data_IF_186938701183
#
_entry.id   IF_186938701183
#
_cell.length_a   1.000
_cell.length_b   1.000
_cell.length_c   1.000
_cell.angle_alpha   90.00
_cell.angle_beta   90.00
_cell.angle_gamma   90.00
#
_symmetry.space_group_name_H-M   'P 1'
#
loop_
_entity.id
_entity.type
_entity.pdbx_description
1 polymer ?
#
# COMPACT_ATOMS: atom_id res chain seq x y z
N UNK A 1 -45.52 17.79 -22.23
CA UNK A 1 -44.14 17.02 -22.39
C UNK A 1 -43.44 16.74 -21.48
N UNK A 2 -43.29 15.77 -21.66
CA UNK A 2 -42.82 14.80 -20.54
C UNK A 2 -41.36 14.56 -21.13
N UNK A 3 -40.14 15.00 -20.09
CA UNK A 3 -38.90 15.08 -20.18
C UNK A 3 -38.22 13.57 -20.55
N UNK A 4 -37.65 13.11 -21.61
CA UNK A 4 -37.20 12.11 -21.55
C UNK A 4 -36.01 12.04 -21.27
N UNK A 5 -36.08 10.83 -20.13
CA UNK A 5 -34.85 10.43 -19.71
C UNK A 5 -34.04 9.55 -20.34
N UNK A 6 -32.74 10.31 -20.82
CA UNK A 6 -32.14 9.10 -21.83
C UNK A 6 -31.84 7.81 -20.69
N UNK A 7 -31.47 6.75 -21.79
CA UNK A 7 -31.86 5.50 -20.92
C UNK A 7 -30.40 5.82 -20.14
N UNK A 8 -29.83 5.32 -19.22
CA UNK A 8 -28.47 5.54 -18.39
C UNK A 8 -27.45 4.66 -19.07
N UNK A 9 -26.59 4.87 -20.03
CA UNK A 9 -26.35 3.27 -20.80
C UNK A 9 -25.08 2.97 -19.72
N UNK A 10 -25.44 1.32 -19.31
CA UNK A 10 -24.49 0.61 -18.30
C UNK A 10 -23.25 0.75 -18.15
N UNK A 11 -23.01 1.45 -17.35
CA UNK A 11 -21.65 1.77 -16.83
C UNK A 11 -21.01 0.61 -16.71
N UNK A 12 -20.12 -0.54 -17.18
CA UNK A 12 -19.45 -1.63 -16.53
C UNK A 12 -19.08 -1.41 -15.33
N UNK A 13 -19.51 -1.55 -14.15
CA UNK A 13 -19.36 -1.71 -13.17
C UNK A 13 -17.93 -2.32 -12.98
N UNK A 14 -15.98 -1.43 -12.36
CA UNK A 14 -15.07 -1.55 -12.52
C UNK A 14 -14.94 -2.62 -11.74
N UNK A 15 -14.19 -3.61 -11.84
CA UNK A 15 -14.11 -4.80 -11.14
C UNK A 15 -12.50 -4.71 -10.65
N UNK A 16 -12.35 -4.73 -9.35
CA UNK A 16 -11.09 -5.36 -8.75
C UNK A 16 -11.17 -6.35 -8.07
N UNK A 17 -9.79 -7.22 -8.50
CA UNK A 17 -9.87 -8.83 -8.44
C UNK A 17 -9.07 -8.65 -6.53
N UNK A 18 -9.11 -9.82 -6.28
CA UNK A 18 -8.50 -10.17 -4.88
C UNK A 18 -7.17 -10.29 -5.22
N UNK A 19 -5.76 -9.75 -4.84
CA UNK A 19 -4.52 -9.52 -5.45
C UNK A 19 -4.28 -11.26 -4.54
N UNK A 20 -4.34 -11.47 -3.57
CA UNK A 20 -3.99 -12.46 -2.34
C UNK A 20 -4.09 -14.05 -3.43
N UNK A 21 -3.60 -14.53 -2.91
CA UNK A 21 -3.64 -16.28 -3.12
C UNK A 21 -4.44 -17.02 -2.05
N UNK A 22 -4.93 -17.44 -2.65
CA UNK A 22 -5.98 -18.75 -2.17
C UNK A 22 -6.91 -18.07 -1.07
N UNK A 23 -8.03 -18.67 -0.39
CA UNK A 23 -9.13 -17.56 0.01
C UNK A 23 -8.98 -16.74 0.99
N UNK A 24 -9.92 -15.68 0.64
CA UNK A 24 -9.93 -14.34 1.60
C UNK A 24 -9.79 -14.49 2.62
N UNK A 25 -8.44 -13.84 3.32
CA UNK A 25 -8.13 -13.57 4.88
C UNK A 25 -8.59 -12.11 4.96
N UNK A 26 -9.09 -11.74 6.58
CA UNK A 26 -8.43 -10.29 6.31
C UNK A 26 -7.30 -9.76 6.52
N UNK A 27 -7.23 -8.77 6.12
CA UNK A 27 -6.04 -8.21 6.10
C UNK A 27 -5.64 -7.89 7.01
N UNK A 28 -4.13 -7.60 7.61
CA UNK A 28 -3.74 -7.41 8.96
C UNK A 28 -3.21 -6.25 8.94
N UNK A 29 -3.48 -5.32 10.12
CA UNK A 29 -2.99 -4.00 10.10
C UNK A 29 -1.98 -3.91 11.37
N UNK A 30 -1.23 -2.66 11.03
CA UNK A 30 -0.19 -2.75 11.74
C UNK A 30 -0.78 -1.52 12.98
N UNK A 31 -1.60 -0.67 12.81
CA UNK A 31 -2.14 0.06 13.14
C UNK A 31 -3.59 0.56 12.57
N UNK A 32 -4.33 2.14 13.23
CA UNK A 32 -5.33 1.85 12.27
C UNK A 32 -5.32 2.54 11.01
N UNK A 33 -4.41 3.09 10.42
CA UNK A 33 -4.06 3.68 8.70
C UNK A 33 -3.25 2.86 8.37
N UNK A 34 -2.13 2.14 8.71
CA UNK A 34 -1.36 1.42 8.06
C UNK A 34 -1.69 -0.44 8.13
N UNK A 35 -1.01 -0.99 6.85
CA UNK A 35 -1.34 -2.44 6.72
C UNK A 35 -0.12 -3.14 7.38
N UNK A 36 -0.17 -4.33 7.65
CA UNK A 36 1.39 -5.09 8.32
C UNK A 36 1.72 -5.19 7.06
N UNK A 37 3.22 -4.98 6.99
CA UNK A 37 4.53 -4.49 6.36
C UNK A 37 3.94 -6.00 5.60
N UNK A 38 3.74 -7.44 5.82
CA UNK A 38 3.45 -8.72 5.52
C UNK A 38 2.85 -8.89 4.11
N UNK A 39 1.54 -7.43 4.12
CA UNK A 39 0.73 -7.31 3.25
C UNK A 39 1.56 -6.99 1.91
N UNK A 40 2.23 -5.64 2.35
CA UNK A 40 3.36 -5.10 0.77
C UNK A 40 3.99 -5.79 -0.10
N UNK A 41 4.80 -6.87 0.88
CA UNK A 41 5.83 -7.88 0.52
C UNK A 41 4.97 -9.15 -0.43
N UNK A 42 4.01 -9.51 0.42
CA UNK A 42 3.29 -10.09 -0.71
C UNK A 42 2.39 -10.01 -1.87
N UNK A 43 2.31 -8.55 -1.90
CA UNK A 43 1.81 -7.64 -2.99
C UNK A 43 3.06 -7.53 -4.38
N UNK A 44 3.73 -7.34 -3.64
CA UNK A 44 5.10 -7.40 -4.53
C UNK A 44 5.79 -8.41 -5.00
N UNK A 45 4.87 -9.72 -4.73
CA UNK A 45 5.44 -10.87 -5.16
C UNK A 45 6.57 -11.57 -4.92
N UNK A 46 7.03 -11.36 -3.40
CA UNK A 46 8.40 -11.59 -2.82
C UNK A 46 7.49 -11.83 -1.30
N UNK A 47 7.12 -12.57 -0.96
CA UNK A 47 6.43 -12.62 0.57
C UNK A 47 7.63 -12.25 1.48
N UNK A 48 7.26 -11.89 2.44
CA UNK A 48 8.59 -11.60 4.01
C UNK A 48 9.43 -12.85 3.86
N UNK A 49 8.97 -13.95 4.11
CA UNK A 49 9.46 -15.23 4.51
C UNK A 49 10.40 -15.73 3.50
N UNK A 50 10.35 -15.33 2.01
CA UNK A 50 11.34 -15.33 1.11
C UNK A 50 12.90 -14.33 1.27
N UNK A 51 12.14 -13.12 1.74
CA UNK A 51 13.13 -11.98 1.81
C UNK A 51 14.30 -12.34 2.73
N UNK A 52 13.43 -13.24 3.59
CA UNK A 52 14.24 -13.22 5.18
C UNK A 52 14.78 -14.04 4.85
N UNK A 53 15.15 -15.47 3.41
CA UNK A 53 15.25 -16.88 3.55
C UNK A 53 16.56 -16.39 2.53
N UNK A 54 16.48 -15.23 1.89
CA UNK A 54 17.39 -14.84 0.94
C UNK A 54 18.79 -13.87 2.18
N UNK A 55 17.86 -13.41 2.84
CA UNK A 55 18.70 -12.45 4.24
C UNK A 55 19.64 -13.81 5.16
N UNK A 56 19.37 -14.80 5.02
CA UNK A 56 19.57 -16.23 6.18
C UNK A 56 19.20 -16.08 7.29
N UNK A 57 17.49 -15.60 7.42
CA UNK A 57 17.08 -15.12 8.47
C UNK A 57 16.11 -15.85 8.82
N UNK A 58 15.19 -17.06 8.02
CA UNK A 58 14.03 -17.60 7.74
C UNK A 58 13.73 -18.49 9.15
N UNK A 59 14.80 -19.38 9.54
CA UNK A 59 14.68 -20.42 10.54
C UNK A 59 14.25 -19.28 11.83
N UNK A 60 15.16 -18.20 12.10
CA UNK A 60 14.78 -16.79 12.81
C UNK A 60 13.31 -16.71 12.97
N UNK A 61 13.19 -16.19 12.16
CA UNK A 61 11.59 -15.53 12.12
C UNK A 61 10.38 -16.55 11.84
N UNK A 62 10.99 -17.64 11.84
CA UNK A 62 9.97 -19.12 12.36
C UNK A 62 9.67 -19.23 13.31
N UNK A 63 10.87 -19.12 14.07
CA UNK A 63 10.78 -19.11 15.69
C UNK A 63 9.85 -17.88 16.39
N UNK A 64 10.81 -16.92 15.91
CA UNK A 64 9.55 -15.63 16.47
C UNK A 64 7.90 -15.79 16.47
N UNK A 65 7.78 -16.30 15.04
CA UNK A 65 6.22 -16.56 14.62
C UNK A 65 5.52 -17.63 15.73
N UNK A 66 6.32 -18.24 15.70
CA UNK A 66 5.69 -19.78 16.76
C UNK A 66 5.70 -19.54 18.27
N UNK A 67 6.42 -18.57 18.48
CA UNK A 67 6.83 -17.63 19.65
C UNK A 67 5.48 -16.67 20.10
N UNK A 68 5.00 -16.18 18.82
CA UNK A 68 3.83 -14.91 19.34
C UNK A 68 2.70 -15.85 19.07
N UNK A 69 2.55 -16.74 18.30
CA UNK A 69 0.93 -17.76 18.55
C UNK A 69 0.84 -18.73 19.55
N UNK A 70 2.28 -19.07 20.07
CA UNK A 70 2.08 -20.16 21.50
C UNK A 70 1.76 -19.80 22.36
N UNK A 71 0.30 -20.13 22.84
CA UNK A 71 -0.47 -19.77 24.29
C UNK A 71 -0.03 -20.34 25.37
N UNK A 72 1.41 -20.48 25.60
CA UNK A 72 2.26 -21.33 26.72
C UNK A 72 2.86 -20.26 27.87
N UNK A 73 2.63 -20.74 29.07
CA UNK A 73 3.34 -19.95 30.46
C UNK A 73 4.91 -19.82 29.73
N UNK A 74 5.60 -18.61 30.32
CA UNK A 74 7.03 -18.67 29.86
C UNK A 74 7.47 -17.86 28.56
N UNK A 75 6.03 -17.14 27.61
CA UNK A 75 6.49 -16.41 26.95
C UNK A 75 8.18 -15.55 26.41
N UNK A 76 7.77 -14.67 27.92
CA UNK A 76 8.54 -13.71 27.92
C UNK A 76 10.15 -14.31 27.70
N UNK A 77 10.69 -15.07 28.31
CA UNK A 77 11.78 -16.11 29.10
C UNK A 77 12.03 -16.84 27.33
N UNK A 78 10.99 -17.32 26.57
CA UNK A 78 11.57 -17.82 25.42
C UNK A 78 11.81 -16.53 24.49
N UNK A 79 11.13 -15.80 24.22
CA UNK A 79 11.54 -14.14 23.63
C UNK A 79 12.74 -13.58 24.04
N UNK A 80 13.09 -13.51 25.34
CA UNK A 80 14.56 -13.40 25.85
C UNK A 80 15.36 -14.18 25.43
N UNK A 81 15.54 -15.39 25.63
CA UNK A 81 16.60 -16.42 25.17
C UNK A 81 16.66 -15.86 22.81
N UNK A 82 15.68 -16.06 22.46
CA UNK A 82 15.25 -15.63 21.68
C UNK A 82 16.10 -14.59 21.04
N UNK A 83 15.89 -13.66 22.01
CA UNK A 83 17.13 -11.83 21.47
C UNK A 83 18.68 -12.08 21.58
N UNK A 84 18.62 -12.73 22.44
CA UNK A 84 19.96 -13.01 23.48
C UNK A 84 20.90 -13.74 22.49
N UNK A 85 20.18 -15.21 21.50
CA UNK A 85 20.51 -15.83 20.80
C UNK A 85 21.15 -14.91 19.27
N UNK A 86 20.11 -14.12 18.28
CA UNK A 86 20.20 -13.17 17.73
C UNK A 86 21.22 -12.01 18.09
N UNK A 87 21.75 -11.64 19.05
CA UNK A 87 21.94 -10.36 19.47
C UNK A 87 23.43 -11.10 19.29
N UNK A 88 23.40 -12.54 19.92
CA UNK A 88 25.15 -12.87 19.86
C UNK A 88 25.29 -13.38 18.66
N UNK A 89 24.58 -13.68 17.99
CA UNK A 89 24.82 -14.45 16.22
C UNK A 89 25.18 -12.70 15.26
N UNK A 90 24.82 -11.71 15.36
CA UNK A 90 24.28 -10.59 14.91
C UNK A 90 24.10 -9.12 15.27
N UNK A 91 25.56 -8.85 16.25
CA UNK A 91 25.34 -7.57 17.32
C UNK A 91 25.21 -6.29 16.42
N UNK A 92 25.66 -6.36 15.28
CA UNK A 92 25.96 -5.11 14.41
C UNK A 92 24.72 -5.24 13.14
N UNK A 93 24.25 -5.74 13.14
CA UNK A 93 22.85 -6.08 12.14
C UNK A 93 21.57 -5.56 12.75
N UNK A 94 21.17 -5.32 14.24
CA UNK A 94 20.10 -5.22 14.45
C UNK A 94 20.57 -4.24 15.47
N UNK A 95 19.73 -3.06 14.80
CA UNK A 95 20.08 -1.46 15.71
C UNK A 95 19.07 -1.27 16.52
N UNK A 96 17.84 -2.59 16.94
CA UNK A 96 17.24 -2.47 18.43
C UNK A 96 18.02 -3.08 19.54
N UNK A 97 19.13 -3.80 19.31
CA UNK A 97 19.46 -5.02 19.98
C UNK A 97 20.14 -4.23 21.64
N UNK A 98 20.80 -3.06 21.33
CA UNK A 98 21.02 -2.25 22.26
C UNK A 98 19.90 -1.81 23.48
N UNK A 99 18.98 -1.19 23.01
CA UNK A 99 17.12 -0.74 23.56
C UNK A 99 16.93 -1.86 23.79
N UNK A 100 17.51 -3.04 23.34
CA UNK A 100 15.83 -4.38 24.03
C UNK A 100 16.91 -4.88 25.03
N UNK A 101 18.34 -5.01 25.32
CA UNK A 101 19.12 -5.55 26.70
C UNK A 101 18.90 -4.32 27.58
N UNK A 102 19.14 -3.21 27.31
CA UNK A 102 18.67 -1.82 28.40
C UNK A 102 17.08 -2.11 28.94
N UNK A 103 16.33 -2.38 28.22
CA UNK A 103 15.24 -2.45 28.49
C UNK A 103 14.68 -3.28 29.11
N UNK A 104 15.41 -4.63 28.84
CA UNK A 104 15.32 -6.36 29.57
C UNK A 104 15.61 -5.94 31.20
N UNK A 105 16.65 -4.70 31.80
CA UNK A 105 17.52 -4.52 32.92
C UNK A 105 16.65 -3.43 33.55
N UNK A 106 15.32 -3.22 33.11
CA UNK A 106 14.52 -1.82 33.85
C UNK A 106 14.97 -0.73 33.31
N UNK A 107 15.55 -0.59 32.08
CA UNK A 107 15.94 1.04 31.28
C UNK A 107 14.57 1.33 31.02
N UNK A 108 13.65 2.24 31.71
CA UNK A 108 12.21 2.33 31.31
C UNK A 108 12.52 3.23 29.72
N UNK A 109 13.42 4.06 29.44
CA UNK A 109 13.60 4.84 28.46
C UNK A 109 14.03 4.30 27.75
N UNK A 110 15.01 2.76 27.30
CA UNK A 110 15.04 2.07 26.17
C UNK A 110 13.63 1.37 25.97
N UNK A 111 12.81 0.85 26.91
CA UNK A 111 10.99 0.22 27.01
C UNK A 111 10.58 1.39 26.04
N UNK A 112 10.48 2.70 26.47
CA UNK A 112 9.67 4.13 25.80
C UNK A 112 10.43 3.86 24.57
N UNK A 113 11.65 3.75 23.95
CA UNK A 113 11.94 3.89 22.87
C UNK A 113 11.20 2.63 22.05
N UNK A 114 11.51 1.59 22.52
CA UNK A 114 10.74 0.13 21.89
C UNK A 114 9.30 0.27 21.52
N UNK A 115 8.46 0.85 22.63
CA UNK A 115 7.29 0.90 22.16
C UNK A 115 7.06 1.70 21.53
N UNK A 116 7.33 3.33 21.41
CA UNK A 116 7.33 3.94 19.98
C UNK A 116 7.41 3.37 18.78
N UNK A 117 8.37 2.49 18.75
CA UNK A 117 8.90 1.95 17.30
C UNK A 117 7.52 1.13 16.77
N UNK A 118 7.20 1.74 15.60
CA UNK A 118 6.48 1.18 14.36
C UNK A 118 6.62 -0.10 13.94
N UNK A 119 5.86 -0.82 13.22
CA UNK A 119 5.79 -2.58 12.60
C UNK A 119 6.95 -2.09 10.83
N UNK A 120 6.99 -0.75 10.77
CA UNK A 120 7.81 -0.28 9.62
C UNK A 120 9.29 -0.19 9.95
N UNK A 121 9.32 0.43 10.92
CA UNK A 121 10.67 0.95 11.43
C UNK A 121 11.48 -0.28 12.03
N UNK A 122 10.35 -1.33 13.02
CA UNK A 122 11.26 -2.47 13.31
C UNK A 122 11.31 -3.81 12.28
N UNK A 123 10.72 -3.07 11.14
CA UNK A 123 11.29 -4.53 10.17
C UNK A 123 12.32 -3.78 9.23
N UNK A 124 12.49 -2.23 9.14
CA UNK A 124 13.91 -1.82 8.42
C UNK A 124 15.07 -1.94 9.24
N UNK A 125 14.92 -1.89 10.64
CA UNK A 125 16.04 -2.02 11.32
C UNK A 125 16.24 -3.35 11.70
N UNK A 126 15.07 -3.87 11.94
CA UNK A 126 15.79 -6.05 11.41
C UNK A 126 16.02 -6.16 10.43
N UNK A 127 16.21 -5.36 9.27
CA UNK A 127 17.12 -5.80 7.85
C UNK A 127 18.04 -5.24 7.84
N UNK A 128 18.71 -4.14 8.90
CA UNK A 128 19.95 -3.61 9.27
C UNK A 128 20.20 -2.16 8.50
N UNK A 129 18.79 -1.47 8.19
CA UNK A 129 19.01 -0.42 7.41
C UNK A 129 18.48 0.72 7.85
N UNK A 130 18.97 1.46 8.24
CA UNK A 130 19.08 2.84 8.85
C UNK A 130 18.01 3.91 7.98
N UNK A 131 17.81 5.33 8.51
CA UNK A 131 16.99 6.42 7.93
C UNK A 131 17.72 6.94 6.45
N UNK A 132 18.80 6.53 6.62
CA UNK A 132 19.39 7.18 5.65
C UNK A 132 19.61 6.16 4.53
N UNK A 133 19.71 5.50 4.74
CA UNK A 133 19.03 4.43 3.72
C UNK A 133 17.77 3.87 2.93
N UNK A 134 16.92 4.48 3.89
CA UNK A 134 15.14 4.29 3.34
C UNK A 134 15.20 4.50 2.04
N UNK A 135 14.69 4.00 0.84
CA UNK A 135 13.80 4.26 0.15
C UNK A 135 12.65 5.58 0.63
N UNK A 136 11.81 6.72 -0.26
CA UNK A 136 11.06 7.28 -0.04
C UNK A 136 10.08 7.10 0.41
N UNK A 137 9.55 5.96 -0.41
CA UNK A 137 8.62 5.62 -0.01
C UNK A 137 8.40 4.45 1.52
N UNK A 138 9.73 3.50 1.32
CA UNK A 138 9.91 3.12 2.93
C UNK A 138 9.64 4.24 4.09
N UNK A 139 10.75 5.10 4.03
CA UNK A 139 10.24 6.35 4.99
C UNK A 139 9.02 6.90 4.98
N UNK A 140 8.41 7.15 4.32
CA UNK A 140 6.79 7.38 4.22
C UNK A 140 5.99 6.18 4.72
N UNK A 141 5.55 5.32 5.08
CA UNK A 141 5.18 4.47 5.95
C UNK A 141 6.08 4.08 7.47
N UNK A 142 7.19 4.65 7.61
CA UNK A 142 7.85 4.56 9.20
C UNK A 142 7.37 5.81 9.67
N UNK A 143 7.60 6.80 8.81
CA UNK A 143 6.98 8.35 9.16
C UNK A 143 5.35 8.34 9.63
N UNK A 144 4.46 7.39 8.63
CA UNK A 144 2.72 7.49 8.62
C UNK A 144 2.79 6.14 10.21
N UNK A 145 3.84 5.46 9.72
CA UNK A 145 3.57 3.82 11.42
C UNK A 145 3.57 4.56 12.85
N UNK A 146 4.78 5.32 12.51
CA UNK A 146 4.95 6.21 13.83
C UNK A 146 4.15 7.37 14.63
N UNK A 147 3.28 8.01 13.42
CA UNK A 147 2.06 8.88 13.54
C UNK A 147 0.94 7.61 13.95
N UNK A 148 0.71 6.98 13.20
CA UNK A 148 -0.57 6.16 13.18
C UNK A 148 -0.24 5.18 15.26
N UNK A 149 0.64 4.77 15.39
CA UNK A 149 0.76 4.44 16.58
C UNK A 149 0.60 5.00 17.54
N UNK A 150 1.31 6.45 17.58
CA UNK A 150 0.77 7.40 18.72
C UNK A 150 -0.93 7.65 18.61
N UNK A 151 -1.39 7.63 17.51
CA UNK A 151 -2.50 7.51 17.05
C UNK A 151 -3.63 6.53 17.84
N UNK A 152 -3.32 5.23 18.10
CA UNK A 152 -3.82 4.00 18.46
C UNK A 152 -3.78 4.32 19.51
N UNK A 153 -2.70 4.54 20.29
CA UNK A 153 -2.35 5.14 21.78
C UNK A 153 -3.19 6.01 22.83
N UNK A 154 -3.52 6.76 22.07
CA UNK A 154 -4.85 8.12 22.33
C UNK A 154 -6.27 7.51 21.77
N UNK A 155 -6.05 6.82 20.67
CA UNK A 155 -7.61 6.50 20.76
C UNK A 155 -7.90 5.13 21.73
N UNK A 156 -7.11 4.54 22.20
CA UNK A 156 -7.24 3.42 23.23
C UNK A 156 -7.62 3.89 24.96
N UNK A 157 -6.84 5.24 24.84
CA UNK A 157 -7.43 5.78 25.82
C UNK A 157 -8.60 6.41 26.20
N UNK A 158 -9.52 6.40 25.06
CA UNK A 158 -10.54 7.37 24.82
C UNK A 158 -10.51 8.57 24.31
N UNK A 159 -9.11 9.67 24.16
CA UNK A 159 -8.47 10.47 23.67
C UNK A 159 -8.80 10.83 22.11
N UNK A 160 -10.24 11.06 21.64
CA UNK A 160 -11.24 11.40 20.52
C UNK A 160 -10.10 12.92 20.30
N UNK A 161 -10.08 13.83 21.11
CA UNK A 161 -9.52 15.51 20.81
C UNK A 161 -8.41 14.92 20.90
N UNK A 162 -7.76 14.52 21.10
CA UNK A 162 -6.04 14.29 21.44
C UNK A 162 -5.64 14.21 20.05
N UNK A 163 -6.61 12.73 19.84
CA UNK A 163 -5.86 12.38 18.92
C UNK A 163 -6.91 13.07 17.09
N UNK A 164 -7.46 13.82 17.54
CA UNK A 164 -7.66 14.76 16.71
C UNK A 164 -6.56 15.92 16.30
N UNK A 165 -6.19 16.02 17.37
CA UNK A 165 -5.37 17.45 16.64
C UNK A 165 -3.89 16.99 16.61
N UNK A 166 -3.23 15.44 17.41
CA UNK A 166 -2.47 15.11 16.72
C UNK A 166 -2.48 14.53 15.13
N UNK A 167 -3.62 14.20 14.58
CA UNK A 167 -3.50 14.10 12.91
C UNK A 167 -3.64 15.74 12.29
N UNK A 168 -4.27 16.46 13.02
CA UNK A 168 -4.20 17.71 12.47
C UNK A 168 -2.96 18.29 12.38
N UNK A 169 -1.72 18.31 13.34
CA UNK A 169 -0.35 18.77 13.15
C UNK A 169 0.60 18.03 12.88
N UNK A 170 -0.10 16.58 12.51
CA UNK A 170 1.44 15.56 11.62
C UNK A 170 1.31 16.57 10.45
N UNK A 171 3.22 16.80 9.74
CA UNK A 171 2.99 16.57 8.59
C UNK A 171 2.67 16.05 7.30
N UNK A 172 1.51 14.85 7.63
CA UNK A 172 1.36 13.59 6.52
C UNK A 172 -0.24 13.55 7.05
N UNK A 173 -0.45 13.35 8.29
CA UNK A 173 -2.05 13.12 8.48
C UNK A 173 -3.06 14.08 8.49
N UNK A 174 -2.54 15.31 8.44
CA UNK A 174 -3.69 15.94 8.33
C UNK A 174 -4.00 16.10 6.79
N UNK A 175 -3.44 15.97 6.04
CA UNK A 175 -3.57 15.83 4.55
C UNK A 175 -4.58 14.63 4.13
N UNK A 176 -5.23 13.52 5.24
CA UNK A 176 -5.98 12.77 5.54
C UNK A 176 -7.20 13.07 5.99
N UNK A 177 -7.37 14.70 6.27
CA UNK A 177 -8.34 14.99 7.29
C UNK A 177 -9.38 16.20 5.98
N UNK A 178 -10.33 15.79 6.03
CA UNK A 178 -11.40 16.30 5.08
C UNK A 178 -12.90 17.12 6.55
N UNK A 179 -13.43 18.14 5.78
CA UNK A 179 -14.24 18.88 6.88
C UNK A 179 -15.24 17.55 7.72
N UNK A 180 -15.45 16.94 6.47
CA UNK A 180 -16.29 15.50 7.44
C UNK A 180 -15.83 14.82 8.29
N UNK A 181 -14.83 14.76 8.24
CA UNK A 181 -13.74 13.51 9.00
C UNK A 181 -13.60 13.99 10.37
N UNK A 182 -12.62 15.41 10.41
CA UNK A 182 -12.83 15.73 11.69
C UNK A 182 -13.98 15.96 12.20
N UNK A 183 -15.05 16.69 11.72
CA UNK A 183 -16.22 16.36 12.38
C UNK A 183 -16.72 15.33 13.51
N UNK A 184 -16.80 13.83 12.45
CA UNK A 184 -16.49 12.62 12.57
C UNK A 184 -15.87 12.60 13.81
N UNK A 185 -14.53 12.44 13.69
CA UNK A 185 -13.67 12.29 15.12
C UNK A 185 -14.14 13.41 16.35
N UNK A 186 -14.89 14.41 15.76
CA UNK A 186 -14.72 15.33 17.22
C UNK A 186 -15.99 14.71 17.86
N UNK A 187 -17.05 14.18 16.89
CA UNK A 187 -18.61 14.04 17.95
C UNK A 187 -18.09 12.43 18.25
N UNK A 188 -17.33 11.30 17.72
CA UNK A 188 -17.28 9.66 18.31
C UNK A 188 -17.23 9.90 19.73
N UNK A 189 -17.87 9.16 19.98
CA UNK A 189 -17.60 8.72 21.62
C UNK A 189 -17.11 7.41 21.75
N UNK A 190 -17.03 6.41 20.58
CA UNK A 190 -16.37 5.39 20.77
C UNK A 190 -15.19 5.11 19.49
N UNK A 191 -13.92 4.69 19.50
CA UNK A 191 -13.17 4.33 18.68
C UNK A 191 -13.88 3.16 17.67
N UNK A 192 -14.82 2.81 17.78
CA UNK A 192 -15.56 1.78 16.89
C UNK A 192 -16.38 2.23 15.98
N UNK A 193 -16.80 3.15 15.87
CA UNK A 193 -17.46 4.57 15.55
C UNK A 193 -16.53 4.93 13.71
N UNK A 194 -15.44 5.28 14.49
CA UNK A 194 -14.40 5.44 13.42
C UNK A 194 -13.71 4.30 12.56
N UNK A 195 -14.09 3.02 12.66
CA UNK A 195 -13.44 2.21 12.11
C UNK A 195 -13.37 2.32 10.53
N UNK A 196 -15.03 2.49 10.36
CA UNK A 196 -14.88 2.57 8.69
C UNK A 196 -14.29 3.75 7.95
N UNK A 197 -13.96 4.93 8.79
CA UNK A 197 -13.07 5.80 8.50
C UNK A 197 -11.80 6.27 8.58
N UNK A 198 -11.70 5.19 9.73
CA UNK A 198 -9.65 4.96 9.18
C UNK A 198 -9.80 4.16 7.68
N UNK A 199 -10.64 2.94 7.73
CA UNK A 199 -10.79 2.46 6.63
C UNK A 199 -10.60 2.77 5.51
N UNK A 200 -11.32 4.22 5.79
CA UNK A 200 -11.25 4.84 4.10
C UNK A 200 -9.92 5.73 4.05
N UNK A 201 -9.09 6.39 5.36
CA UNK A 201 -7.99 6.96 5.37
C UNK A 201 -7.11 6.20 5.28
N UNK A 202 -7.09 4.73 5.68
CA UNK A 202 -5.92 3.81 5.13
C UNK A 202 -5.91 3.63 3.84
N UNK A 203 -6.89 3.48 2.81
CA UNK A 203 -7.00 3.37 1.70
C UNK A 203 -6.27 4.55 1.20
N UNK A 204 -6.43 5.82 1.77
CA UNK A 204 -5.47 6.99 1.02
C UNK A 204 -4.11 6.94 1.56
N UNK A 205 -3.77 6.89 2.79
CA UNK A 205 -2.57 6.38 2.70
C UNK A 205 -1.67 5.42 1.78
N UNK A 206 -2.54 4.21 1.48
CA UNK A 206 -1.45 3.53 0.79
C UNK A 206 -1.63 3.29 -0.74
N UNK A 207 -2.55 4.68 -0.82
CA UNK A 207 -2.51 5.64 -2.50
C UNK A 207 -1.21 6.62 -2.00
N UNK A 208 -1.07 7.38 -1.08
CA UNK A 208 0.00 7.99 -0.93
C UNK A 208 1.53 7.20 -1.14
N UNK A 209 1.75 5.79 -0.38
CA UNK A 209 2.63 5.13 -0.55
C UNK A 209 3.09 4.62 -1.94
N UNK A 210 2.30 3.98 -2.58
CA UNK A 210 2.10 4.24 -4.11
C UNK A 210 2.75 5.23 -4.96
N UNK A 211 2.27 6.42 -4.34
CA UNK A 211 3.22 7.89 -4.93
C UNK A 211 4.35 7.74 -4.77
N UNK A 212 4.49 7.60 -3.24
CA UNK A 212 5.98 7.79 -2.98
C UNK A 212 6.86 7.09 -3.68
N UNK A 213 6.29 5.75 -4.23
CA UNK A 213 7.53 5.28 -4.70
C UNK A 213 7.30 5.50 -6.20
N UNK A 214 6.83 6.15 -6.70
CA UNK A 214 6.20 6.41 -8.22
C UNK A 214 7.55 7.38 -8.18
N UNK A 215 7.87 7.93 -7.28
CA UNK A 215 8.87 9.48 -7.48
C UNK A 215 9.72 8.54 -7.44
N UNK A 216 10.56 7.90 -6.27
CA UNK A 216 11.33 7.11 -6.12
C UNK A 216 12.37 6.27 -7.39
N UNK A 217 10.87 5.66 -8.59
CA UNK A 217 11.53 4.79 -9.44
C UNK A 217 11.71 5.93 -10.75
N UNK A 218 10.30 7.02 -10.95
CA UNK A 218 10.82 7.75 -11.56
C UNK A 218 12.37 8.68 -11.93
N UNK A 219 12.61 8.69 -10.42
CA UNK A 219 13.70 9.33 -10.17
C UNK A 219 15.39 8.33 -10.87
N UNK A 220 15.26 6.98 -10.31
CA UNK A 220 16.07 5.63 -10.41
C UNK A 220 15.98 6.11 -12.16
N UNK A 221 15.15 5.71 -12.47
CA UNK A 221 15.06 5.74 -14.41
C UNK A 221 15.26 7.45 -15.19
N UNK A 222 15.59 8.47 -14.01
CA UNK A 222 15.56 9.92 -14.98
C UNK A 222 14.30 10.17 -16.06
N UNK A 223 13.46 10.05 -15.38
CA UNK A 223 11.77 10.59 -15.62
C UNK A 223 11.22 11.43 -15.00
N UNK A 224 10.56 12.10 -15.79
CA UNK A 224 9.57 13.42 -15.31
C UNK A 224 8.05 13.06 -15.10
N UNK A 225 7.63 12.25 -15.88
CA UNK A 225 6.49 11.97 -15.62
C UNK A 225 6.29 10.79 -14.66
N UNK A 226 5.31 9.90 -13.92
CA UNK A 226 5.10 8.89 -13.36
C UNK A 226 5.12 7.76 -14.29
N UNK A 227 5.40 6.53 -13.55
CA UNK A 227 5.42 5.44 -14.45
C UNK A 227 4.29 4.63 -13.41
N UNK A 228 3.21 4.78 -12.50
CA UNK A 228 2.35 4.20 -12.35
C UNK A 228 1.07 4.76 -12.74
N UNK A 229 0.99 6.04 -12.78
CA UNK A 229 -0.62 6.51 -13.26
C UNK A 229 -1.46 6.06 -14.45
N UNK A 230 -0.42 5.46 -15.43
CA UNK A 230 -1.48 4.30 -16.74
C UNK A 230 -2.06 3.18 -15.91
N UNK A 231 -1.59 2.94 -14.65
CA UNK A 231 -2.00 1.33 -13.99
C UNK A 231 -3.38 1.82 -13.14
N UNK A 232 -3.69 3.20 -13.15
CA UNK A 232 -4.96 3.45 -12.18
C UNK A 232 -6.23 3.57 -13.27
N UNK A 233 -7.37 3.11 -13.17
CA UNK A 233 -8.59 2.98 -13.70
C UNK A 233 -8.84 4.91 -13.71
N UNK A 234 -9.28 5.19 -14.77
CA UNK A 234 -10.18 6.21 -15.07
C UNK A 234 -11.37 6.66 -15.39
N UNK A 235 -12.32 7.54 -15.92
CA UNK A 235 -13.25 8.10 -16.34
C UNK A 235 -13.11 8.20 -18.25
N UNK A 236 -11.73 8.32 -18.48
CA UNK A 236 -10.90 8.52 -19.54
C UNK A 236 -11.38 6.77 -20.57
N UNK A 237 -10.92 5.78 -19.78
CA UNK A 237 -10.59 4.12 -19.79
C UNK A 237 -12.20 3.47 -19.14
N UNK A 238 -13.25 3.86 -19.03
CA UNK A 238 -14.25 3.70 -18.23
C UNK A 238 -13.93 1.49 -18.66
N UNK A 239 -14.32 1.39 -17.84
CA UNK A 239 -14.50 -0.45 -17.49
C UNK A 239 -13.14 -1.01 -17.54
N UNK A 240 -11.73 -0.37 -17.61
CA UNK A 240 -10.74 -0.85 -17.50
C UNK A 240 -9.61 -0.88 -16.44
N UNK A 241 -9.62 -2.30 -15.57
CA UNK A 241 -9.18 -2.12 -14.44
C UNK A 241 -7.88 -2.30 -14.30
N UNK A 242 -6.63 -2.22 -12.97
CA UNK A 242 -5.59 -2.75 -13.37
C UNK A 242 -4.93 -3.09 -14.49
N UNK A 243 -5.06 -4.52 -14.00
CA UNK A 243 -4.66 -5.85 -15.10
C UNK A 243 -5.08 -5.31 -16.38
N UNK A 244 -5.65 -5.45 -17.06
CA UNK A 244 -5.88 -4.67 -18.56
C UNK A 244 -4.84 -3.54 -19.08
N UNK A 245 -4.81 -2.52 -17.58
CA UNK A 245 -4.32 -1.40 -18.08
C UNK A 245 -2.46 -1.51 -17.98
N UNK A 246 -2.18 -2.74 -16.95
CA UNK A 246 -0.93 -3.18 -17.22
C UNK A 246 -0.93 -4.17 -18.52
N UNK A 247 -1.72 -4.74 -18.80
CA UNK A 247 -1.27 -5.45 -19.96
C UNK A 247 -1.11 -4.23 -21.46
N UNK A 248 -2.26 -3.28 -21.42
CA UNK A 248 -1.86 -2.21 -22.10
C UNK A 248 -0.29 -1.90 -22.03
N UNK A 249 0.52 -1.49 -21.42
CA UNK A 249 1.82 -1.10 -21.04
C UNK A 249 2.52 -2.15 -21.26
N UNK A 250 2.31 -3.34 -20.84
CA UNK A 250 3.20 -4.83 -21.47
C UNK A 250 3.11 -4.79 -23.00
N UNK A 251 1.99 -4.50 -23.76
CA UNK A 251 2.16 -4.52 -25.12
C UNK A 251 3.35 -3.47 -25.54
N UNK A 252 2.92 -2.04 -24.95
CA UNK A 252 3.28 -0.48 -25.44
C UNK A 252 5.05 -1.07 -25.56
N UNK A 253 5.44 -1.47 -24.45
CA UNK A 253 7.09 -1.86 -23.95
C UNK A 253 7.52 -2.63 -24.88
N UNK A 254 7.04 -4.02 -25.60
CA UNK A 254 7.10 -4.68 -25.68
C UNK A 254 7.24 -4.64 -27.51
N UNK A 255 6.47 -3.69 -27.87
CA UNK A 255 6.38 -3.27 -29.45
C UNK A 255 5.21 -4.12 -29.68
N UNK A 256 4.87 -4.68 -29.10
CA UNK A 256 3.70 -5.90 -29.34
C UNK A 256 1.99 -5.04 -30.08
N UNK A 257 1.43 -5.86 -31.14
CA UNK A 257 0.06 -4.79 -31.41
C UNK A 257 -0.86 -6.22 -30.21
N UNK A 258 -0.82 -7.00 -29.85
CA UNK A 258 -1.83 -7.86 -28.89
C UNK A 258 -1.13 -8.88 -28.37
N UNK A 259 -2.15 -9.79 -27.88
CA UNK A 259 -1.51 -10.84 -27.18
C UNK A 259 -1.22 -11.87 -27.93
N UNK A 260 -2.07 -11.76 -29.48
CA UNK A 260 -1.36 -13.30 -30.45
C UNK A 260 0.22 -12.93 -31.07
N UNK A 261 0.58 -11.86 -31.10
CA UNK A 261 1.99 -11.77 -31.17
C UNK A 261 2.85 -12.07 -30.10
N UNK A 262 2.20 -11.19 -28.91
CA UNK A 262 2.85 -12.06 -27.45
C UNK A 262 3.19 -13.23 -27.97
N UNK A 263 2.14 -14.30 -27.71
CA UNK A 263 2.13 -15.43 -27.55
C UNK A 263 3.21 -16.40 -28.88
N UNK A 264 3.04 -15.76 -30.04
CA UNK A 264 3.14 -16.64 -31.02
C UNK A 264 5.08 -16.26 -31.07
N UNK A 265 5.72 -15.48 -30.21
CA UNK A 265 6.99 -15.32 -30.15
C UNK A 265 7.63 -16.11 -29.24
N UNK A 266 6.73 -16.52 -28.60
CA UNK A 266 7.30 -17.25 -26.99
C UNK A 266 7.20 -18.95 -27.57
N UNK A 267 8.39 -19.72 -27.26
CA UNK A 267 8.74 -21.20 -27.27
C UNK A 267 7.59 -21.58 -26.57
N UNK A 268 7.37 -22.48 -27.16
CA UNK A 268 6.20 -23.80 -26.57
C UNK A 268 7.14 -24.39 -25.04
N UNK A 269 8.55 -24.38 -25.15
CA UNK A 269 8.59 -24.97 -23.93
C UNK A 269 9.27 -24.12 -22.97
N UNK A 270 8.65 -22.67 -23.13
CA UNK A 270 8.75 -21.81 -22.25
C UNK A 270 8.01 -21.56 -20.79
N UNK A 271 6.82 -22.70 -21.12
CA UNK A 271 5.37 -23.21 -20.12
C UNK A 271 4.54 -21.93 -20.06
N UNK A 272 4.44 -21.17 -21.40
CA UNK A 272 3.30 -20.76 -21.27
C UNK A 272 2.56 -21.20 -22.69
N UNK A 273 1.63 -22.26 -22.33
CA UNK A 273 1.20 -23.44 -22.77
C UNK A 273 0.04 -22.67 -23.33
N UNK A 274 -0.89 -21.93 -23.69
CA UNK A 274 -2.36 -21.34 -24.11
C UNK A 274 -2.24 -19.51 -23.98
N UNK A 275 -2.54 -19.08 -24.71
CA UNK A 275 -2.70 -17.67 -25.28
C UNK A 275 -4.10 -17.41 -24.36
N UNK A 276 -4.43 -18.02 -23.83
CA UNK A 276 -6.01 -17.93 -22.84
C UNK A 276 -5.37 -16.77 -21.54
N UNK A 277 -4.25 -17.06 -21.67
CA UNK A 277 -3.56 -16.43 -20.00
C UNK A 277 -3.90 -15.12 -20.48
N UNK A 278 -2.38 -14.58 -21.63
CA UNK A 278 -2.78 -13.00 -21.99
C UNK A 278 -3.98 -12.43 -22.74
N UNK A 279 -4.95 -13.38 -22.87
CA UNK A 279 -6.37 -12.98 -22.83
C UNK A 279 -7.38 -12.42 -21.70
N UNK A 280 -6.82 -12.96 -20.67
CA UNK A 280 -7.17 -13.03 -19.16
C UNK A 280 -6.78 -11.55 -18.55
N UNK A 281 -5.69 -11.20 -18.85
CA UNK A 281 -4.66 -10.29 -18.36
C UNK A 281 -5.11 -8.79 -19.56
N UNK A 282 -5.34 -9.18 -20.87
CA UNK A 282 -6.29 -7.87 -21.39
C UNK A 282 -7.17 -7.77 -21.22
N UNK A 283 -8.25 -8.48 -20.78
CA UNK A 283 -9.23 -8.54 -20.60
C UNK A 283 -9.80 -8.23 -19.08
N UNK A 284 -8.54 -8.19 -18.33
CA UNK A 284 -8.66 -7.56 -16.72
C UNK A 284 -9.08 -8.53 -15.74
N UNK A 285 -9.21 -9.89 -16.56
CA UNK A 285 -10.20 -11.36 -15.70
C UNK A 285 -8.89 -12.34 -14.89
N UNK A 286 -7.87 -11.87 -14.99
CA UNK A 286 -6.85 -12.72 -14.10
C UNK A 286 -5.34 -11.91 -13.61
N UNK A 287 -5.32 -11.69 -12.85
CA UNK A 287 -3.75 -11.21 -12.24
C UNK A 287 -2.55 -11.75 -13.17
N UNK A 288 -1.70 -10.64 -13.32
CA UNK A 288 -0.16 -11.10 -14.27
C UNK A 288 0.40 -11.73 -13.08
N UNK A 289 1.33 -12.76 -13.27
CA UNK A 289 2.24 -13.28 -12.32
C UNK A 289 3.64 -13.29 -12.97
N UNK A 290 4.81 -13.32 -11.65
CA UNK A 290 6.12 -12.39 -12.18
C UNK A 290 6.46 -14.23 -13.06
N UNK A 291 6.46 -15.25 -12.87
CA UNK A 291 6.93 -16.12 -13.78
C UNK A 291 6.74 -16.25 -14.92
N UNK A 292 5.24 -15.67 -15.39
CA UNK A 292 5.03 -15.29 -16.57
C UNK A 292 5.11 -14.78 -17.65
N UNK A 293 5.36 -13.14 -16.52
CA UNK A 293 5.78 -11.90 -17.07
C UNK A 293 7.88 -12.17 -17.13
N UNK A 294 8.26 -12.88 -16.47
CA UNK A 294 9.71 -12.95 -16.80
C UNK A 294 9.79 -14.47 -17.94
N UNK A 295 8.99 -15.27 -18.10
CA UNK A 295 9.22 -15.31 -19.23
C UNK A 295 9.31 -14.80 -20.66
N UNK A 296 7.87 -13.96 -20.61
CA UNK A 296 7.36 -13.00 -21.93
C UNK A 296 8.94 -12.30 -21.78
N UNK A 297 9.26 -11.18 -20.92
CA UNK A 297 10.49 -10.86 -21.15
C UNK A 297 11.68 -11.46 -21.29
N UNK A 298 12.08 -12.22 -21.03
CA UNK A 298 13.32 -13.09 -21.33
C UNK A 298 13.61 -13.29 -22.84
N UNK A 299 12.01 -13.60 -23.59
CA UNK A 299 12.10 -13.80 -25.39
C UNK A 299 12.37 -12.33 -25.86
N UNK A 300 12.19 -11.17 -25.25
CA UNK A 300 11.95 -9.90 -25.15
C UNK A 300 13.52 -9.64 -25.24
N UNK A 301 14.53 -10.24 -24.96
CA UNK A 301 15.56 -9.49 -24.29
C UNK A 301 15.64 -9.05 -22.93
N UNK A 302 14.26 -8.22 -22.87
CA UNK A 302 13.88 -7.08 -21.70
C UNK A 302 14.31 -7.39 -19.88
N UNK A 303 14.13 -9.13 -19.36
CA UNK A 303 14.63 -9.87 -17.87
C UNK A 303 16.04 -9.26 -17.44
N UNK A 304 15.67 -7.91 -17.08
CA UNK A 304 16.30 -7.47 -16.26
C UNK A 304 16.19 -7.30 -14.75
N UNK A 305 16.90 -7.31 -13.71
CA UNK A 305 16.44 -6.99 -12.36
C UNK A 305 15.87 -5.68 -11.94
N UNK A 306 16.24 -4.48 -12.73
CA UNK A 306 15.32 -3.56 -12.74
C UNK A 306 14.35 -2.61 -13.85
N UNK A 307 14.04 -3.81 -14.38
CA UNK A 307 12.80 -3.81 -15.31
C UNK A 307 11.71 -3.15 -14.53
N UNK A 308 11.49 -1.94 -15.46
CA UNK A 308 9.73 -1.57 -14.71
C UNK A 308 8.52 -1.95 -15.01
N UNK A 309 8.64 -3.37 -15.62
CA UNK A 309 7.35 -3.79 -15.40
C UNK A 309 7.00 -4.84 -14.26
N UNK A 310 8.51 -5.44 -13.69
CA UNK A 310 8.19 -6.07 -11.97
C UNK A 310 7.30 -5.18 -11.28
N UNK A 311 7.67 -4.30 -11.04
CA UNK A 311 7.48 -2.81 -10.71
C UNK A 311 6.08 -2.29 -10.60
N UNK A 312 5.67 -2.02 -11.63
CA UNK A 312 4.52 -2.09 -12.11
C UNK A 312 3.68 -3.58 -11.65
N UNK A 313 3.77 -4.26 -12.18
CA UNK A 313 2.76 -5.77 -11.66
C UNK A 313 2.64 -5.60 -10.47
N UNK A 314 3.88 -5.29 -9.07
CA UNK A 314 3.71 -4.77 -7.60
C UNK A 314 2.32 -3.74 -7.18
N UNK A 315 2.65 -3.10 -8.01
CA UNK A 315 1.95 -1.94 -8.17
C UNK A 315 0.23 -1.67 -8.57
N UNK A 316 0.13 -2.76 -9.80
CA UNK A 316 -1.19 -3.38 -10.08
C UNK A 316 -1.58 -4.22 -9.11
N UNK A 317 -0.99 -4.96 -8.15
CA UNK A 317 -1.83 -5.51 -7.27
C UNK A 317 -1.79 -4.85 -6.08
N UNK A 318 -1.84 -3.84 -6.37
CA UNK A 318 -1.67 -2.95 -4.35
C UNK A 318 -3.27 -1.86 -4.83
N UNK A 319 -3.13 -1.77 -6.11
CA UNK A 319 -4.88 -0.86 -6.89
C UNK A 319 -5.36 -2.01 -6.46
N UNK A 320 -5.46 -3.24 -7.14
CA UNK A 320 -6.41 -4.16 -6.99
C UNK A 320 -6.86 -4.30 -5.10
N UNK A 321 -5.57 -4.83 -4.76
CA UNK A 321 -6.17 -4.50 -2.86
C UNK A 321 -7.02 -3.17 -2.87
N UNK A 322 -6.48 -2.19 -2.89
CA UNK A 322 -7.26 -0.66 -2.66
C UNK A 322 -8.72 -0.88 -3.08
N UNK A 323 -8.98 -1.20 -4.81
CA UNK A 323 -9.98 -1.38 -5.09
C UNK A 323 -10.90 -2.18 -4.41
N UNK A 324 -10.31 -3.61 -3.96
CA UNK A 324 -11.06 -5.11 -3.55
C UNK A 324 -11.72 -4.59 -2.05
N UNK A 325 -10.83 -3.89 -1.52
CA UNK A 325 -11.54 -3.48 0.11
C UNK A 325 -12.49 -2.26 0.00
N UNK A 326 -12.00 -1.50 -0.54
CA UNK A 326 -13.36 -0.46 -0.95
C UNK A 326 -14.54 -1.16 -1.63
N UNK A 327 -14.94 -2.27 -2.72
CA UNK A 327 -15.87 -2.26 -3.18
C UNK A 327 -16.24 -3.90 -1.94
N UNK A 328 -15.80 -3.47 -1.06
CA UNK A 328 -16.56 -4.42 0.34
C UNK A 328 -16.38 -3.33 1.67
N UNK A 329 -15.92 -2.46 1.68
CA UNK A 329 -16.59 -1.46 2.56
C UNK A 329 -18.01 -0.89 1.93
N UNK A 330 -17.90 -0.78 0.48
CA UNK A 330 -19.02 -0.34 -0.23
C UNK A 330 -20.37 -1.29 -0.48
N UNK A 331 -19.81 -2.88 -0.09
CA UNK A 331 -21.16 -3.70 -0.08
C UNK A 331 -21.77 -3.39 1.11
N UNK A 332 -20.84 -3.51 2.16
CA UNK A 332 -21.15 -3.67 3.77
C UNK A 332 -22.34 -2.48 4.29
N UNK A 333 -21.88 -1.31 3.05
CA UNK A 333 -22.36 -0.15 3.65
C UNK A 333 -23.89 0.12 2.94
N UNK A 334 -24.07 -0.03 2.05
CA UNK A 334 -25.04 -0.67 0.93
C UNK A 334 -26.05 -2.20 1.51
N UNK A 335 -25.69 -2.80 1.97
CA UNK A 335 -26.24 -3.92 2.57
C UNK A 335 -26.48 -3.94 4.21
N UNK A 336 -26.35 -2.72 4.69
CA UNK A 336 -26.06 -2.31 6.37
C UNK A 336 -27.86 -1.83 6.58
N UNK A 337 -28.47 -2.43 6.93
CA UNK A 337 -29.65 -1.77 8.18
C UNK A 337 -29.24 -0.01 8.40
N UNK A 338 -28.64 0.21 8.98
CA UNK A 338 -28.36 1.33 9.69
C UNK A 338 -27.33 1.77 8.54
N UNK A 339 -26.78 2.47 7.48
CA UNK A 339 -25.55 2.74 6.71
C UNK A 339 -24.81 3.79 6.72
N UNK A 340 -25.54 4.72 7.99
CA UNK A 340 -24.73 5.73 9.07
C UNK A 340 -23.93 5.28 9.42
N UNK A 341 -23.69 3.73 10.37
CA UNK A 341 -22.46 3.51 10.73
C UNK A 341 -21.44 3.69 10.21
N UNK A 342 -21.66 3.44 8.59
CA UNK A 342 -20.44 3.01 7.51
C UNK A 342 -20.01 4.39 6.81
N UNK A 343 -20.34 5.60 7.22
CA UNK A 343 -19.82 6.54 7.10
C UNK A 343 -18.02 7.09 6.96
N UNK A 344 -17.80 7.17 5.47
CA UNK A 344 -18.24 7.34 4.45
C UNK A 344 -18.60 6.36 3.52
N UNK A 345 -18.45 5.49 3.41
CA UNK A 345 -19.22 4.50 2.84
C UNK A 345 -20.73 4.88 2.44
N UNK A 346 -21.16 4.74 1.15
CA UNK A 346 -20.05 3.83 -0.32
C UNK A 346 -19.64 4.86 -0.34
N UNK A 347 -19.02 6.36 -0.47
CA UNK A 347 -18.48 7.24 -0.79
C UNK A 347 -17.08 7.30 0.04
N UNK A 348 -16.07 7.48 -1.34
CA UNK A 348 -14.68 7.32 -1.17
C UNK A 348 -14.50 7.94 0.33
N UNK A 349 -12.99 8.25 0.58
CA UNK A 349 -12.26 9.00 1.11
C UNK A 349 -12.42 10.66 0.38
N UNK A 350 -12.81 11.72 1.32
CA UNK A 350 -13.31 12.70 0.60
C UNK A 350 -14.41 13.17 -0.26
N UNK A 351 -15.66 11.87 -0.12
CA UNK A 351 -16.57 11.90 -0.83
C UNK A 351 -16.58 11.55 -1.97
N UNK A 352 -15.56 10.79 -2.59
CA UNK A 352 -15.83 10.94 -4.32
C UNK A 352 -16.54 9.76 -4.30
N UNK A 353 -17.47 9.98 -5.74
CA UNK A 353 -18.37 8.84 -5.70
C UNK A 353 -18.03 7.31 -5.74
N UNK A 354 -16.64 7.32 -6.62
CA UNK A 354 -16.28 6.31 -7.27
C UNK A 354 -14.90 6.32 -6.79
N UNK A 355 -13.69 4.97 -7.48
CA UNK A 355 -12.79 4.59 -7.38
C UNK A 355 -12.12 5.47 -8.81
N UNK A 356 -12.22 5.72 -9.44
CA UNK A 356 -12.03 6.47 -10.52
C UNK A 356 -11.59 8.34 -10.31
N UNK A 357 -12.72 8.24 -9.61
CA UNK A 357 -12.31 10.08 -9.42
C UNK A 357 -11.80 10.39 -8.06
N UNK A 358 -11.74 9.42 -6.68
CA UNK A 358 -11.04 9.63 -5.89
C UNK A 358 -9.39 9.51 -6.67
N UNK A 359 -8.93 8.55 -7.34
CA UNK A 359 -7.81 7.79 -7.43
C UNK A 359 -7.07 9.07 -8.03
N UNK A 360 -8.16 9.78 -9.37
CA UNK A 360 -7.74 10.52 -10.25
C UNK A 360 -7.32 12.03 -9.48
N UNK A 361 -8.16 12.40 -8.06
CA UNK A 361 -7.91 13.67 -7.18
C UNK A 361 -6.59 13.52 -6.38
N UNK A 362 -6.76 12.11 -5.93
CA UNK A 362 -5.61 12.13 -4.75
C UNK A 362 -4.42 11.80 -5.13
N UNK A 363 -4.35 11.03 -6.01
CA UNK A 363 -2.59 10.40 -6.52
C UNK A 363 -1.83 11.34 -6.95
N UNK A 364 -2.63 12.02 -7.76
CA UNK A 364 -1.76 12.95 -8.31
C UNK A 364 -1.99 14.33 -7.39
N UNK A 365 -2.80 14.45 -5.99
CA UNK A 365 -1.81 15.09 -5.06
C UNK A 365 -0.44 14.91 -4.34
N UNK A 366 -1.17 13.39 -4.02
CA UNK A 366 0.33 12.75 -3.01
C UNK A 366 1.61 12.50 -3.87
N UNK A 367 1.35 12.34 -5.25
CA UNK A 367 2.45 12.44 -6.45
C UNK A 367 3.57 13.89 -5.78
N UNK A 368 2.51 14.90 -5.64
CA UNK A 368 2.98 15.87 -5.90
C UNK A 368 3.57 16.65 -4.52
N UNK A 369 3.14 15.74 -3.22
CA UNK A 369 3.32 16.13 -1.83
C UNK A 369 4.48 15.32 -1.65
N UNK A 370 4.95 13.90 -2.51
CA UNK A 370 6.52 13.37 -2.48
C UNK A 370 7.49 14.18 -3.31
N UNK A 371 6.76 15.13 -4.22
CA UNK A 371 8.00 15.75 -5.29
C UNK A 371 8.70 16.80 -4.74
N UNK A 372 7.35 17.84 -3.84
CA UNK A 372 8.03 18.69 -3.14
C UNK A 372 8.72 18.63 -1.81
N UNK A 373 8.54 17.22 -1.59
CA UNK A 373 9.63 17.09 -0.19
C UNK A 373 11.13 16.85 -0.21
N UNK A 374 11.11 16.07 -1.46
CA UNK A 374 12.06 15.74 -2.29
C UNK A 374 13.21 16.57 -2.82
N UNK A 375 12.63 18.12 -2.89
CA UNK A 375 13.71 18.57 -3.95
C UNK A 375 13.33 18.62 -5.46
N UNK A 376 12.19 18.27 -5.61
CA UNK A 376 11.93 18.08 -7.12
C UNK A 376 11.55 19.60 -7.70
N UNK A 377 11.79 20.36 -8.09
CA UNK A 377 11.84 22.09 -7.99
C UNK A 377 10.76 22.17 -9.27
N UNK A 378 10.03 21.24 -9.18
CA UNK A 378 8.51 21.76 -9.82
C UNK A 378 7.88 22.45 -8.76
N UNK A 379 8.52 23.58 -8.20
CA UNK A 379 7.10 24.78 -7.77
C UNK A 379 6.67 25.08 -9.26
N UNK A 380 5.52 24.92 -9.08
CA UNK A 380 4.33 25.25 -10.11
C UNK A 380 4.36 26.75 -10.35
N UNK A 381 4.87 27.29 -11.27
CA UNK A 381 4.53 28.30 -11.91
C UNK A 381 3.56 28.65 -12.82
N UNK A 382 2.22 27.64 -12.01
CA UNK A 382 1.16 28.35 -12.50
C UNK A 382 0.20 28.90 -11.72
N UNK A 383 0.46 29.70 -10.90
CA UNK A 383 -0.63 30.59 -9.97
C UNK A 383 0.33 31.78 -9.93
N UNK A 384 0.45 32.38 -10.85
CA UNK A 384 0.43 33.97 -10.58
C UNK A 384 -0.72 34.74 -10.20
N UNK A 385 -0.93 35.17 -9.23
CA UNK A 385 -2.46 35.72 -8.93
C UNK A 385 -1.88 36.75 -10.09
N UNK A 386 -3.17 37.58 -11.00
CA UNK A 386 -3.32 38.79 -11.98
C UNK A 386 -3.01 39.64 -11.23
N UNK A 387 -2.22 40.51 -11.47
CA UNK A 387 -2.11 42.35 -11.11
C UNK A 387 -3.63 42.81 -11.77
N UNK A 388 -4.60 43.20 -10.85
CA UNK A 388 -5.26 44.08 -11.56
C UNK A 388 -5.21 45.44 -10.20
N UNK A 389 -4.75 46.20 -10.85
CA UNK A 389 -5.27 47.73 -9.85
C UNK A 389 -3.58 49.01 -9.65
#
# INVERSE_FOLDING_TARGET
>A
MRPYLAPMTASSTLIFLNPFEGPPVPLKLAGVLTFDPEVHFKLSGTPLPAVLAKEGMLPWYRRCVRLLKSAVPYQERRAQRLIDELAARWPEFFDCIPDLKLARNGDGAAQARLDQMSRFEALNRGRGLQRADLKPHQGYLEDVGAADLALVRRLETGDMAGALAHMATHPILHHLLWPGAEDAIRKASHVNELIPLFGAMALDVHLGWMAAWDVDRAREQCRSSSCLEMLLPSAHRPGRNPTSLFFDELKQRLGANGATEIFNRIPAESGLDDISTLDRWSNGTRLPDVETLKVILGEYGLDQPDELLYAQLGCTRHIHMLGHCAQRLQARARESARPQLFWPWPAYPFEFQDFESWAASRYPFWLNFHRSRNGDGTTDRSISPGREG
#
